data_IF_518741125356
#
_entry.id   IF_518741125356
#
_cell.length_a   1.000
_cell.length_b   1.000
_cell.length_c   1.000
_cell.angle_alpha   90.00
_cell.angle_beta   90.00
_cell.angle_gamma   90.00
#
_symmetry.space_group_name_H-M   'P 1'
#
loop_
_entity.id
_entity.type
_entity.pdbx_description
1 polymer ?
#
# COMPACT_ATOMS: atom_id res chain seq x y z
N UNK A 1 3.25 -4.84 9.83
CA UNK A 1 2.75 -6.59 9.67
C UNK A 1 1.45 -6.52 9.23
N UNK A 2 1.32 -7.46 8.36
CA UNK A 2 0.47 -7.99 8.01
C UNK A 2 -0.52 -8.35 8.57
N UNK A 3 -1.91 -7.89 9.58
CA UNK A 3 -2.80 -8.22 10.40
C UNK A 3 -3.93 -9.41 9.32
N UNK A 4 -4.09 -10.48 9.53
CA UNK A 4 -5.36 -11.35 9.06
C UNK A 4 -6.11 -11.22 10.64
N UNK A 5 -7.55 -10.14 10.26
CA UNK A 5 -8.45 -9.96 10.95
C UNK A 5 -9.27 -11.58 11.16
N UNK A 6 -9.95 -11.86 12.55
CA UNK A 6 -10.84 -13.04 12.36
C UNK A 6 -12.17 -12.74 11.93
N UNK A 7 -12.69 -12.92 11.05
CA UNK A 7 -14.00 -12.47 10.47
C UNK A 7 -15.37 -12.95 11.11
N UNK A 8 -14.89 -14.28 11.24
CA UNK A 8 -16.21 -15.06 11.75
C UNK A 8 -15.47 -16.75 12.76
N UNK A 9 -16.25 -16.65 13.82
CA UNK A 9 -15.72 -18.66 14.91
C UNK A 9 -17.30 -19.17 15.09
N UNK A 10 -16.99 -20.35 14.28
CA UNK A 10 -18.45 -21.09 14.52
C UNK A 10 -18.26 -22.18 15.24
N UNK A 11 -18.92 -23.09 16.41
CA UNK A 11 -18.56 -24.34 16.32
C UNK A 11 -19.82 -25.41 15.52
N UNK A 12 -19.38 -26.56 15.07
CA UNK A 12 -20.48 -26.88 14.48
C UNK A 12 -19.81 -28.71 14.70
N UNK A 13 -20.64 -29.11 15.31
CA UNK A 13 -20.92 -30.26 16.00
C UNK A 13 -19.70 -30.20 17.11
N UNK A 14 -18.12 -30.58 16.84
CA UNK A 14 -17.57 -30.05 17.89
C UNK A 14 -16.12 -29.42 17.56
N UNK A 15 -16.22 -29.36 16.48
CA UNK A 15 -14.76 -28.46 15.57
C UNK A 15 -15.10 -26.98 15.44
N UNK A 16 -14.09 -26.18 16.03
CA UNK A 16 -14.15 -24.88 15.81
C UNK A 16 -14.02 -24.54 14.28
N UNK A 17 -14.57 -23.94 13.71
CA UNK A 17 -14.36 -23.39 12.48
C UNK A 17 -14.23 -22.01 12.53
N UNK A 18 -12.93 -21.12 12.04
CA UNK A 18 -12.74 -19.87 12.01
C UNK A 18 -12.45 -19.36 10.25
N UNK A 19 -13.14 -18.73 10.40
CA UNK A 19 -13.53 -17.70 9.04
C UNK A 19 -12.71 -16.47 8.95
N UNK A 20 -11.39 -16.09 8.12
CA UNK A 20 -10.18 -15.08 8.04
C UNK A 20 -10.91 -14.05 6.57
N UNK A 21 -10.33 -12.57 7.19
CA UNK A 21 -10.44 -11.47 6.03
C UNK A 21 -9.82 -11.85 4.75
N UNK A 22 -10.35 -11.57 3.82
CA UNK A 22 -9.55 -11.80 2.57
C UNK A 22 -8.28 -10.64 2.65
N UNK A 23 -7.14 -11.63 1.97
CA UNK A 23 -5.47 -10.86 1.76
C UNK A 23 -5.96 -9.81 1.38
N UNK A 24 -5.37 -8.56 1.86
CA UNK A 24 -5.53 -7.05 1.03
C UNK A 24 -4.34 -6.26 1.78
N UNK A 25 -4.04 -5.45 1.05
CA UNK A 25 -2.54 -4.72 1.13
C UNK A 25 -3.30 -3.36 2.26
N UNK A 26 -2.21 -3.46 3.47
CA UNK A 26 -3.04 -2.58 4.53
C UNK A 26 -3.32 -1.34 3.67
N UNK A 27 -2.30 -1.10 2.91
CA UNK A 27 -3.32 0.60 2.44
C UNK A 27 -4.58 0.84 1.62
N UNK A 28 -4.90 -0.55 1.19
CA UNK A 28 -6.32 -0.77 0.62
C UNK A 28 -7.13 -0.82 1.84
N UNK A 29 -6.59 -1.48 2.94
CA UNK A 29 -7.85 -1.50 4.34
C UNK A 29 -8.16 -0.56 4.68
N UNK A 30 -6.64 0.56 4.80
CA UNK A 30 -7.15 1.85 5.40
C UNK A 30 -7.71 2.77 4.55
N UNK A 31 -8.24 2.45 3.15
CA UNK A 31 -8.75 3.24 2.27
C UNK A 31 -10.41 2.85 2.21
N UNK A 32 -10.51 1.66 2.42
CA UNK A 32 -11.78 1.25 2.49
C UNK A 32 -12.21 1.22 4.57
N UNK A 33 -11.42 1.27 5.55
CA UNK A 33 -12.15 1.71 6.63
C UNK A 33 -12.85 2.95 6.93
N UNK A 34 -14.52 2.79 7.50
CA UNK A 34 -15.20 3.51 7.65
C UNK A 34 -14.60 4.72 8.92
N UNK A 35 -13.82 4.20 9.65
CA UNK A 35 -13.45 5.10 10.86
C UNK A 35 -12.04 6.17 10.46
N UNK A 36 -11.64 5.63 9.54
CA UNK A 36 -10.60 6.89 8.84
C UNK A 36 -11.31 8.03 8.13
N UNK A 37 -11.05 9.11 8.63
CA UNK A 37 -11.50 10.70 7.49
C UNK A 37 -10.89 10.86 6.57
N UNK A 38 -12.02 11.41 5.67
CA UNK A 38 -11.48 11.07 4.03
C UNK A 38 -10.38 12.11 3.62
N UNK A 39 -9.94 13.28 4.59
CA UNK A 39 -8.32 13.79 4.37
C UNK A 39 -7.34 13.05 4.66
N UNK A 40 -7.58 12.10 5.54
CA UNK A 40 -6.20 11.42 5.70
C UNK A 40 -6.45 10.26 4.67
N UNK A 41 -7.24 9.94 3.91
CA UNK A 41 -7.53 9.21 2.78
C UNK A 41 -6.54 9.78 1.27
N UNK A 42 -6.96 11.00 1.66
CA UNK A 42 -6.07 11.57 0.38
C UNK A 42 -5.02 11.81 0.46
N UNK A 43 -4.60 12.37 1.75
CA UNK A 43 -3.16 12.61 2.62
C UNK A 43 -2.27 10.97 2.28
N UNK A 44 -3.08 10.24 2.14
CA UNK A 44 -2.47 8.47 1.88
C UNK A 44 -2.03 8.52 0.90
N UNK A 45 -3.63 8.47 -0.67
CA UNK A 45 -2.91 8.57 -1.60
C UNK A 45 -1.98 9.19 -2.23
N UNK A 46 -1.89 10.64 -1.92
CA UNK A 46 -0.89 11.23 -2.58
C UNK A 46 1.04 11.11 -1.92
N UNK A 47 0.75 10.36 -0.75
CA UNK A 47 1.69 9.94 -0.57
C UNK A 47 2.26 8.63 -1.20
N UNK A 48 1.31 8.03 -1.57
CA UNK A 48 1.47 6.72 -2.40
C UNK A 48 1.67 6.99 -3.67
N UNK A 49 1.22 7.87 -4.20
CA UNK A 49 1.41 8.32 -6.18
C UNK A 49 3.24 8.67 -6.05
N UNK A 50 3.83 9.68 -4.81
CA UNK A 50 4.81 10.02 -4.34
C UNK A 50 6.16 9.16 -4.42
N UNK A 51 5.40 7.61 -3.83
CA UNK A 51 6.45 6.78 -3.71
C UNK A 51 6.33 5.48 -4.67
N UNK A 52 5.95 5.83 -5.95
CA UNK A 52 5.88 5.18 -7.02
C UNK A 52 7.74 5.07 -7.86
N UNK A 53 8.47 3.62 -7.35
CA UNK A 53 9.70 3.54 -7.39
C UNK A 53 10.07 3.33 -8.76
N UNK A 54 9.11 3.07 -9.99
CA UNK A 54 9.46 3.30 -11.21
C UNK A 54 9.30 5.13 -12.09
N UNK A 55 8.42 5.88 -11.38
CA UNK A 55 8.42 7.20 -11.39
C UNK A 55 9.78 7.98 -11.06
N UNK A 56 10.28 7.14 -9.97
CA UNK A 56 11.44 7.77 -9.40
C UNK A 56 12.45 7.25 -9.67
N UNK A 57 12.81 6.13 -10.25
CA UNK A 57 13.83 5.85 -10.91
C UNK A 57 14.24 6.10 -12.39
N UNK A 58 13.10 6.84 -12.86
CA UNK A 58 12.94 7.36 -14.49
C UNK A 58 13.49 8.77 -14.06
N UNK A 59 13.12 9.23 -13.09
CA UNK A 59 13.70 11.00 -12.69
C UNK A 59 15.17 10.91 -12.12
N UNK A 60 15.58 10.03 -11.20
CA UNK A 60 17.07 9.91 -11.15
C UNK A 60 17.56 9.71 -12.63
N UNK A 61 17.65 8.70 -13.72
CA UNK A 61 18.00 8.18 -14.38
C UNK A 61 18.07 9.81 -15.47
N UNK A 62 16.91 10.08 -15.74
CA UNK A 62 17.05 11.32 -17.07
C UNK A 62 17.80 12.46 -16.28
N UNK A 63 18.06 12.96 -14.24
CA UNK A 63 18.73 13.78 -13.64
C UNK A 63 20.74 13.52 -14.07
N UNK A 64 20.98 11.71 -14.21
CA UNK A 64 21.80 11.21 -14.12
C UNK A 64 22.65 11.75 -15.85
N UNK A 65 21.40 11.46 -16.67
CA UNK A 65 21.95 11.58 -17.79
C UNK A 65 22.60 13.00 -18.46
N UNK A 66 21.91 14.01 -17.82
CA UNK A 66 21.87 15.74 -17.70
C UNK A 66 23.27 15.93 -17.38
N UNK A 67 23.71 15.43 -16.31
CA UNK A 67 25.24 15.26 -15.74
C UNK A 67 26.08 14.77 -16.46
N UNK A 68 26.04 13.74 -17.22
CA UNK A 68 27.47 12.28 -17.89
C UNK A 68 27.38 13.35 -18.88
N UNK A 69 26.04 13.50 -20.29
CA UNK A 69 26.15 14.67 -21.11
C UNK A 69 27.34 16.15 -20.49
N UNK A 70 27.20 16.75 -19.78
CA UNK A 70 27.72 18.00 -19.22
C UNK A 70 29.16 17.84 -18.93
N UNK A 71 29.58 16.49 -18.45
CA UNK A 71 30.49 16.00 -17.90
C UNK A 71 31.80 15.60 -19.11
N UNK A 72 31.10 14.99 -20.35
CA UNK A 72 31.66 14.82 -21.37
C UNK A 72 31.71 16.02 -22.75
N UNK A 73 31.73 17.12 -22.30
CA UNK A 73 31.94 18.33 -23.16
C UNK A 73 32.90 18.92 -22.34
#
# INVERSE_FOLDING_TARGET
>A
MPSVKLVEKKQVVAKTVKRYDKPKAPYQRILESPDVEASVKHILKEQFETLNPFQLRKTIDAKLKKIFVLKNK
#
